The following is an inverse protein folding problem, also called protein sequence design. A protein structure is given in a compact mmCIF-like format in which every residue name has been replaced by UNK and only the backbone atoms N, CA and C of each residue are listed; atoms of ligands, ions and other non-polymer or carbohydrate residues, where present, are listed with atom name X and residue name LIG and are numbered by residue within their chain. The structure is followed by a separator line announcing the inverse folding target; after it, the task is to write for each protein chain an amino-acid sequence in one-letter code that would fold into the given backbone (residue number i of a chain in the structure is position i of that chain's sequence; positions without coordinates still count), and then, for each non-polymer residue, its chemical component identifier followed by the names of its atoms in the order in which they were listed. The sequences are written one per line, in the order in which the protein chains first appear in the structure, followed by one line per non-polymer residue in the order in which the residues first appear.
data_IF_737804742925
#
_entry.id   IF_737804742925
#
_cell.length_a   1.000
_cell.length_b   1.000
_cell.length_c   1.000
_cell.angle_alpha   90.00
_cell.angle_beta   90.00
_cell.angle_gamma   90.00
#
_symmetry.space_group_name_H-M   'P 1'
#
loop_
_entity.id
_entity.type
_entity.pdbx_description
1 polymer ?
#
# COMPACT_ATOMS: atom_id res chain seq x y z
N UNK A 1 11.07 0.81 -20.14
CA UNK A 1 10.84 0.90 -18.16
C UNK A 1 9.80 2.35 -18.12
N UNK A 2 8.79 1.75 -17.32
CA UNK A 2 7.93 2.64 -16.97
C UNK A 2 8.48 3.30 -14.97
N UNK A 3 8.15 4.74 -15.07
CA UNK A 3 8.51 5.48 -14.25
C UNK A 3 6.86 5.70 -13.31
N UNK A 4 6.68 5.14 -11.90
CA UNK A 4 5.85 5.28 -11.08
C UNK A 4 6.01 6.47 -10.11
N UNK A 5 4.61 7.22 -10.12
CA UNK A 5 4.69 8.11 -8.70
C UNK A 5 3.85 7.76 -7.66
N UNK A 6 3.88 8.41 -7.07
CA UNK A 6 3.01 8.16 -5.66
C UNK A 6 2.86 9.34 -5.09
N UNK A 7 1.88 9.69 -3.99
CA UNK A 7 1.94 10.41 -3.17
C UNK A 7 0.72 10.32 -2.01
N UNK A 8 1.07 11.17 -0.72
CA UNK A 8 -0.08 10.67 0.08
C UNK A 8 -0.76 12.10 -0.25
N UNK A 9 -2.68 11.77 0.49
CA UNK A 9 -3.62 12.71 0.21
C UNK A 9 -2.73 14.11 0.51
N UNK A 10 -2.35 14.78 1.19
CA UNK A 10 -2.59 16.55 1.15
C UNK A 10 -1.26 16.45 0.24
N UNK A 11 -0.60 15.25 -0.17
CA UNK A 11 1.05 15.36 -1.15
C UNK A 11 2.46 16.00 -0.35
N UNK A 12 2.90 16.21 0.93
CA UNK A 12 3.58 16.68 1.75
C UNK A 12 5.03 15.52 1.28
N UNK A 13 4.34 14.19 1.38
CA UNK A 13 5.41 13.00 0.80
C UNK A 13 5.12 12.83 -0.56
N UNK A 14 6.03 12.55 -0.89
CA UNK A 14 5.66 12.08 -2.73
C UNK A 14 7.14 10.58 -2.75
N UNK A 15 7.06 10.02 -3.41
CA UNK A 15 8.23 8.85 -4.43
C UNK A 15 7.99 8.30 -5.92
N UNK A 16 8.88 7.86 -6.19
CA UNK A 16 9.15 7.77 -7.58
C UNK A 16 9.46 6.41 -7.13
N UNK A 17 9.22 5.46 -8.49
CA UNK A 17 9.75 3.68 -8.60
C UNK A 17 10.32 3.71 -10.09
N UNK A 18 11.41 3.77 -10.25
CA UNK A 18 12.44 3.44 -11.23
C UNK A 18 12.44 1.96 -11.71
N UNK A 19 12.06 1.20 -12.30
CA UNK A 19 12.07 -0.31 -12.56
C UNK A 19 10.46 -1.06 -12.44
N UNK A 20 10.92 -1.81 -12.83
CA UNK A 20 9.92 -3.39 -12.80
C UNK A 20 9.27 -3.59 -11.67
N UNK A 21 7.86 -3.87 -11.37
CA UNK A 21 7.10 -4.47 -10.36
C UNK A 21 6.56 -5.47 -10.78
N UNK A 22 6.18 -6.48 -10.12
CA UNK A 22 5.36 -7.92 -10.55
C UNK A 22 4.54 -7.71 -10.28
N UNK A 23 3.91 -6.82 -9.05
CA UNK A 23 1.59 -7.40 -9.25
C UNK A 23 1.91 -6.24 -7.44
N UNK A 24 0.57 -6.72 -7.42
CA UNK A 24 0.15 -6.12 -6.12
C UNK A 24 -0.62 -7.29 -5.53
N UNK A 25 -0.20 -7.34 -4.60
CA UNK A 25 -0.59 -8.43 -3.50
C UNK A 25 -1.34 -7.41 -2.34
N UNK A 26 -2.49 -8.51 -1.77
CA UNK A 26 -3.42 -7.88 -1.00
C UNK A 26 -3.22 -9.02 0.02
N UNK A 27 -2.68 -8.63 1.06
CA UNK A 27 -3.17 -9.16 2.38
C UNK A 27 -4.34 -9.01 3.56
N UNK A 28 -4.88 -10.17 3.56
CA UNK A 28 -5.98 -10.38 4.26
C UNK A 28 -5.85 -10.32 5.99
N UNK A 29 -4.26 -10.95 6.05
CA UNK A 29 -4.55 -10.84 8.09
C UNK A 29 -5.27 -10.14 8.71
N UNK A 30 -5.19 -10.61 9.56
CA UNK A 30 -5.94 -8.50 10.76
C UNK A 30 -5.07 -8.21 11.22
N UNK A 31 -3.95 -7.82 11.16
CA UNK A 31 -3.00 -7.14 11.44
C UNK A 31 -3.33 -6.07 10.30
N UNK A 32 -3.44 -6.39 8.91
CA UNK A 32 -3.18 -5.73 7.73
C UNK A 32 -4.46 -5.00 7.62
N UNK A 33 -5.73 -5.88 8.38
CA UNK A 33 -7.11 -4.91 8.27
C UNK A 33 -7.15 -4.18 8.62
N UNK A 34 -6.66 -4.37 10.09
CA UNK A 34 -6.77 -2.98 11.05
C UNK A 34 -5.79 -1.74 10.73
N UNK A 35 -4.64 -1.95 10.16
CA UNK A 35 -3.88 -1.61 9.73
C UNK A 35 -4.16 -0.27 8.62
N UNK A 36 -5.30 -0.68 7.52
CA UNK A 36 -5.92 -0.13 6.65
C UNK A 36 -7.05 0.38 7.19
N UNK A 37 -7.60 -0.24 7.85
CA UNK A 37 -9.23 0.23 8.01
C UNK A 37 -10.28 -0.34 6.88
N UNK A 38 -9.52 -1.61 6.60
CA UNK A 38 -10.47 -1.87 4.76
C UNK A 38 -10.11 -3.43 4.88
N UNK A 39 -10.69 -3.88 3.53
CA UNK A 39 -10.40 -5.65 3.46
C UNK A 39 -8.99 -5.95 3.26
N UNK A 40 -8.08 -5.27 3.55
CA UNK A 40 -6.53 -5.92 4.07
C UNK A 40 -5.55 -4.82 3.28
N UNK A 41 -4.35 -5.05 3.42
CA UNK A 41 -3.37 -3.92 2.46
C UNK A 41 -2.56 -4.45 1.27
N UNK A 42 -3.19 -3.48 0.69
CA UNK A 42 -2.44 -4.03 -0.98
C UNK A 42 -1.83 -3.18 -0.69
N UNK A 43 0.04 -3.87 -1.83
CA UNK A 43 1.29 -3.77 -1.93
C UNK A 43 2.09 -4.24 -2.80
N UNK A 44 2.91 -3.28 -3.21
CA UNK A 44 3.82 -3.19 -4.20
C UNK A 44 4.95 -3.76 -3.46
N UNK A 45 5.92 -4.78 -3.90
CA UNK A 45 7.27 -5.10 -2.81
C UNK A 45 8.02 -4.60 -4.66
N UNK A 46 8.85 -3.48 -4.18
CA UNK A 46 10.07 -2.94 -4.67
C UNK A 46 11.17 -2.98 -4.18
N UNK A 47 12.22 -2.91 -5.20
CA UNK A 47 13.61 -3.87 -4.65
C UNK A 47 13.73 -2.05 -4.15
N UNK A 48 14.59 -2.27 -3.16
CA UNK A 48 14.83 -0.58 -2.80
C UNK A 48 15.80 0.14 -3.62
N UNK A 49 16.53 -0.30 -4.32
CA UNK A 49 17.38 0.69 -5.13
C UNK A 49 16.18 1.05 -6.05
N UNK A 50 15.01 0.78 -6.69
CA UNK A 50 14.44 1.12 -7.58
C UNK A 50 13.27 1.95 -6.91
N UNK A 51 13.25 2.19 -5.38
CA UNK A 51 12.54 3.52 -4.61
C UNK A 51 13.44 4.58 -4.48
N UNK A 52 12.71 5.54 -4.44
CA UNK A 52 13.80 6.99 -4.23
C UNK A 52 12.22 8.00 -3.40
N UNK A 53 12.70 8.55 -2.62
CA UNK A 53 12.00 9.58 -2.41
C UNK A 53 11.83 10.68 -2.99
N UNK A 54 10.78 11.62 -3.22
CA UNK A 54 11.05 13.28 -3.91
C UNK A 54 10.89 14.15 -2.61
N UNK A 55 10.14 13.90 -1.74
CA UNK A 55 9.90 14.65 -1.00
C UNK A 55 9.30 13.89 0.21
N UNK A 56 9.57 14.54 1.66
CA UNK A 56 9.11 14.24 2.96
C UNK A 56 9.71 12.97 3.34
N UNK A 57 10.25 12.77 3.00
CA UNK A 57 11.25 11.22 3.89
C UNK A 57 10.66 11.06 5.02
N UNK A 58 11.24 12.17 5.85
CA UNK A 58 11.05 12.44 7.12
C UNK A 58 9.62 12.77 7.88
N UNK A 59 9.03 12.91 7.17
CA UNK A 59 7.75 13.21 7.50
C UNK A 59 6.35 12.24 7.64
N UNK A 60 7.12 10.92 8.28
CA UNK A 60 6.24 10.00 8.18
C UNK A 60 6.47 9.85 9.77
N UNK A 61 5.09 9.12 10.84
CA UNK A 61 5.34 8.59 11.92
C UNK A 61 4.87 6.74 11.71
N UNK A 62 5.85 6.00 12.47
CA UNK A 62 6.15 5.12 12.72
C UNK A 62 5.63 4.46 14.05
N UNK A 63 4.69 3.52 13.78
CA UNK A 63 3.65 2.67 14.92
C UNK A 63 4.43 1.14 14.70
N UNK A 64 5.43 0.79 15.60
CA UNK A 64 5.59 -0.47 15.63
C UNK A 64 4.67 -1.65 16.99
N UNK A 65 4.19 -2.58 16.21
CA UNK A 65 3.41 -3.62 17.07
C UNK A 65 4.52 -4.46 17.76
N UNK A 66 5.33 -5.05 16.68
CA UNK A 66 6.59 -6.07 17.10
C UNK A 66 7.64 -5.59 15.77
N UNK A 67 9.06 -6.30 16.31
CA UNK A 67 9.66 -5.59 14.98
C UNK A 67 9.56 -6.12 13.69
N UNK A 68 8.55 -7.03 13.74
CA UNK A 68 8.29 -8.02 12.35
C UNK A 68 7.16 -6.91 11.60
N UNK A 69 6.56 -6.52 11.87
CA UNK A 69 5.04 -5.36 11.77
C UNK A 69 5.19 -3.68 12.37
N UNK A 70 5.51 -2.99 11.12
CA UNK A 70 5.27 -1.62 11.49
C UNK A 70 4.89 -0.87 10.39
N UNK A 71 4.00 -0.03 10.54
CA UNK A 71 2.63 0.91 9.92
C UNK A 71 3.86 2.74 9.79
N UNK A 72 4.10 2.87 8.63
CA UNK A 72 4.26 4.59 8.71
C UNK A 72 3.09 5.38 8.10
N UNK A 73 2.67 5.99 8.60
CA UNK A 73 2.15 7.90 8.11
C UNK A 73 2.28 8.43 8.05
N UNK A 74 1.83 9.42 7.19
CA UNK A 74 2.21 10.85 6.79
C UNK A 74 2.16 11.31 8.04
N UNK A 75 2.68 12.42 8.91
CA UNK A 75 2.53 12.99 10.07
C UNK A 75 1.23 14.42 9.29
N UNK A 76 0.80 14.37 8.66
CA UNK A 76 -0.33 15.68 8.27
C UNK A 76 -1.48 14.98 7.74
N UNK A 77 -1.72 14.07 7.04
CA UNK A 77 -2.78 13.27 6.43
C UNK A 77 -2.66 12.45 6.96
N UNK A 78 -2.16 11.44 7.20
CA UNK A 78 -2.01 9.81 8.20
C UNK A 78 -2.33 8.75 6.94
N UNK A 79 -1.97 9.29 5.35
CA UNK A 79 -2.07 8.59 4.46
C UNK A 79 -1.15 7.03 4.67
N UNK A 80 -1.29 6.40 4.85
CA UNK A 80 -0.02 4.88 4.92
C UNK A 80 0.51 5.02 3.90
N UNK A 81 2.02 5.55 3.73
CA UNK A 81 2.85 5.48 2.65
C UNK A 81 4.01 4.28 3.01
N UNK A 82 4.83 4.19 1.76
CA UNK A 82 5.82 3.18 2.21
C UNK A 82 7.06 3.45 3.66
N UNK A 83 6.91 1.74 3.72
CA UNK A 83 7.85 1.81 5.10
C UNK A 83 9.19 1.09 4.36
N UNK A 84 10.48 1.44 5.01
CA UNK A 84 11.74 0.31 4.44
C UNK A 84 11.15 -0.98 5.71
N UNK A 85 10.70 -2.27 4.53
CA UNK A 85 10.26 -3.62 6.00
C UNK A 85 11.46 -4.51 5.71
N UNK A 86 12.54 -4.28 5.14
CA UNK A 86 13.93 -5.14 5.00
C UNK A 86 15.23 -4.31 4.71
N UNK A 87 15.79 -4.59 4.61
CA UNK A 87 17.36 -4.62 3.82
C UNK A 87 17.63 -4.44 2.29
N UNK A 88 16.59 -5.51 1.75
CA UNK A 88 16.34 -5.21 0.35
C UNK A 88 14.94 -4.80 -0.17
N UNK A 89 14.29 -4.82 0.11
CA UNK A 89 12.63 -4.49 -0.21
C UNK A 89 12.40 -2.95 -0.13
N UNK A 90 11.21 -2.56 -0.70
CA UNK A 90 10.03 -1.64 0.08
C UNK A 90 8.89 -2.15 -0.33
N UNK A 91 8.00 -1.50 0.59
CA UNK A 91 6.62 -1.79 0.57
C UNK A 91 5.84 -0.84 0.48
N UNK A 92 5.75 -0.91 -0.71
CA UNK A 92 4.67 0.16 -1.46
C UNK A 92 3.14 0.16 -0.81
N UNK A 93 2.38 1.01 -0.46
CA UNK A 93 0.84 0.74 0.05
C UNK A 93 0.57 1.12 -1.81
N UNK A 94 -0.19 0.49 -2.67
CA UNK A 94 -0.87 0.66 -3.81
C UNK A 94 -1.73 1.62 -4.27
N UNK A 95 -2.35 1.61 -3.42
CA UNK A 95 -3.47 2.87 -3.24
C UNK A 95 -2.67 4.20 -3.20
N UNK A 96 -1.77 4.60 -2.93
CA UNK A 96 -0.70 5.78 -3.55
C UNK A 96 0.03 6.16 -4.64
N UNK A 97 -0.17 5.30 -5.24
CA UNK A 97 0.00 5.64 -6.97
C UNK A 97 -0.61 6.63 -7.33
N UNK A 98 -0.03 7.74 -8.28
CA UNK A 98 -0.65 8.54 -8.75
C UNK A 98 -0.91 7.98 -10.49
N UNK A 99 -0.51 7.36 -10.64
CA UNK A 99 -0.44 7.24 -12.17
C UNK A 99 -0.41 5.18 -12.49
N UNK A 100 -1.63 4.89 -14.06
CA UNK A 100 -1.75 3.39 -13.79
C UNK A 100 -0.76 2.95 -13.92
N UNK A 101 -0.83 1.78 -12.92
CA UNK A 101 0.16 0.65 -12.62
C UNK A 101 -0.02 -0.25 -14.14
N UNK A 102 -1.17 -0.32 -14.79
CA UNK A 102 -1.47 -1.51 -16.02
C UNK A 102 -1.67 -2.59 -16.09
N UNK A 103 -1.55 -3.22 -14.72
CA UNK A 103 -2.15 -4.30 -14.47
C UNK A 103 -2.75 -5.13 -13.10
N UNK A 104 -3.60 -5.56 -12.82
CA UNK A 104 -3.86 -5.71 -11.76
C UNK A 104 -3.42 -6.62 -10.32
N UNK A 105 -4.19 -6.65 -9.46
CA UNK A 105 -4.34 -8.21 -8.62
C UNK A 105 -3.69 -8.91 -8.80
N UNK A 106 -2.75 -9.27 -8.48
CA UNK A 106 -2.33 -11.01 -9.11
C UNK A 106 -1.94 -12.02 -7.54
N UNK A 107 -1.89 -11.52 -6.08
CA UNK A 107 -1.86 -12.33 -5.12
C UNK A 107 -2.60 -12.09 -3.72
N UNK A 108 -3.75 -12.87 -3.17
CA UNK A 108 -3.99 -12.68 -2.56
C UNK A 108 -3.58 -13.20 -0.95
N UNK A 109 -3.29 -12.76 -0.28
CA UNK A 109 -2.30 -13.30 1.36
C UNK A 109 -3.31 -13.48 2.42
N UNK A 110 -3.22 -14.93 2.63
CA UNK A 110 -3.83 -14.67 4.39
C UNK A 110 -5.64 -14.64 4.22
N UNK A 111 -5.76 -15.56 2.90
CA UNK A 111 -7.52 -15.28 2.79
C UNK A 111 -8.39 -16.15 3.99
N UNK A 112 -7.65 -16.40 4.52
CA UNK A 112 -8.17 -17.49 5.79
C UNK A 112 -8.75 -16.34 6.79
N UNK A 113 -8.47 -15.47 6.79
CA UNK A 113 -8.09 -14.42 7.65
C UNK A 113 -9.19 -12.90 7.46
N UNK A 114 -9.33 -13.47 5.96
CA UNK A 114 -10.62 -12.73 4.97
C UNK A 114 -11.80 -12.25 5.95
N UNK A 115 -12.13 -10.73 5.59
CA UNK A 115 -13.36 -10.68 6.98
C UNK A 115 -14.50 -11.18 6.27
N UNK A 116 -15.58 -11.98 7.17
CA UNK A 116 -17.03 -12.24 6.43
C UNK A 116 -17.52 -11.38 5.45
N UNK A 117 -17.26 -9.86 5.91
CA UNK A 117 -17.89 -9.24 4.80
C UNK A 117 -17.38 -8.70 3.66
N UNK A 118 -16.11 -9.29 3.24
CA UNK A 118 -15.15 -9.08 2.10
C UNK A 118 -15.89 -9.87 1.60
N UNK A 119 -17.04 -9.88 0.69
CA UNK A 119 -17.60 -10.44 -0.14
C UNK A 119 -18.64 -9.61 -1.07
N UNK A 120 -19.28 -10.56 -2.26
CA UNK A 120 -20.34 -10.02 -2.72
C UNK A 120 -21.77 -11.07 -2.94
N UNK A 121 -22.73 -10.09 -2.68
CA UNK A 121 -24.44 -11.08 -2.50
C UNK A 121 -24.76 -10.64 -3.76
N UNK A 122 -26.01 -10.75 -3.91
CA UNK A 122 -27.15 -10.06 -4.84
C UNK A 122 -27.24 -8.94 -4.29
N UNK A 123 -27.35 -8.80 -3.48
CA UNK A 123 -27.30 -6.58 -3.25
C UNK A 123 -26.88 -6.02 -3.54
N UNK A 124 -25.09 -6.09 -3.98
CA UNK A 124 -24.47 -5.85 -4.01
C UNK A 124 -24.33 -5.11 -5.59
N UNK A 125 -24.16 -3.41 -4.81
CA UNK A 125 -24.56 -1.86 -6.22
C UNK A 125 -23.19 -1.54 -6.80
N UNK A 126 -23.15 -2.07 -7.68
CA UNK A 126 -22.19 -1.36 -8.57
C UNK A 126 -22.17 0.14 -8.94
N UNK A 127 -21.42 1.11 -8.50
CA UNK A 127 -22.45 2.63 -9.06
C UNK A 127 -20.90 3.20 -9.43
N UNK A 128 -20.77 4.35 -10.27
CA UNK A 128 -19.87 4.96 -10.56
C UNK A 128 -19.45 6.33 -10.32
N UNK A 129 -20.91 6.52 -8.79
CA UNK A 129 -21.11 7.85 -7.89
C UNK A 129 -21.77 7.70 -7.19
N UNK A 130 -21.58 7.91 -6.26
CA UNK A 130 -22.65 8.14 -5.06
C UNK A 130 -24.05 9.27 -5.55
#
# INVERSE_FOLDING_TARGET
MSKLTGSCLCGARRYEINGEVQGVYICHCSLCRKASGSVGNSILIVPKEHFRWIQGADHGITYELRPTYTITRCKTCGTPLPAEEDAKAVYVTAGTLDVPLGFGICTHLFCASRADWDRDNIDTQFRSEL
#
